data_IF_388592797781
#
_entry.id   IF_388592797781
#
_cell.length_a   1.000
_cell.length_b   1.000
_cell.length_c   1.000
_cell.angle_alpha   90.00
_cell.angle_beta   90.00
_cell.angle_gamma   90.00
#
_symmetry.space_group_name_H-M   'P 1'
#
loop_
_entity.id
_entity.type
_entity.pdbx_description
1 polymer ?
#
# COMPACT_ATOMS: atom_id res chain seq x y z
N UNK A 1 -6.92 -5.47 -5.80
CA UNK A 1 -6.66 -4.40 -5.50
C UNK A 1 -5.90 -3.83 -6.64
N UNK A 2 -6.83 -3.17 -7.82
CA UNK A 2 -5.94 -2.60 -8.96
C UNK A 2 -4.56 -2.10 -8.34
N UNK A 3 -3.69 -2.18 -9.27
CA UNK A 3 -2.60 -1.15 -8.87
C UNK A 3 -2.94 0.14 -9.40
N UNK A 4 -2.25 1.17 -8.46
CA UNK A 4 -3.02 2.49 -8.34
C UNK A 4 -2.50 3.51 -9.51
N UNK A 5 -0.83 2.66 -10.48
CA UNK A 5 -0.74 2.75 -10.96
C UNK A 5 -1.42 2.98 -12.44
N UNK A 6 -1.74 2.06 -13.11
CA UNK A 6 -2.70 1.53 -13.64
C UNK A 6 -4.49 2.43 -13.61
N UNK A 7 -4.48 2.38 -12.26
CA UNK A 7 -5.94 3.03 -12.08
C UNK A 7 -5.72 4.68 -12.52
N UNK A 8 -4.51 5.01 -12.42
CA UNK A 8 -4.13 6.41 -12.36
C UNK A 8 -4.47 6.55 -13.83
N UNK A 9 -3.36 5.77 -14.56
CA UNK A 9 -3.39 5.71 -16.49
C UNK A 9 -4.40 5.65 -17.00
N UNK A 10 -5.68 5.18 -16.40
CA UNK A 10 -6.90 4.74 -17.07
C UNK A 10 -7.70 6.13 -16.72
N UNK A 11 -7.90 6.84 -15.01
CA UNK A 11 -8.66 7.40 -14.67
C UNK A 11 -8.07 8.70 -14.19
N UNK A 12 -7.54 9.35 -14.72
CA UNK A 12 -6.13 10.60 -13.92
C UNK A 12 -6.62 10.63 -12.30
N UNK A 13 -5.82 11.43 -12.27
CA UNK A 13 -5.69 12.29 -10.80
C UNK A 13 -6.44 12.53 -9.69
N UNK A 14 -7.37 12.77 -9.89
CA UNK A 14 -8.59 13.04 -9.49
C UNK A 14 -9.39 11.76 -8.75
N UNK A 15 -9.40 11.07 -9.59
CA UNK A 15 -10.28 9.53 -9.18
C UNK A 15 -9.74 8.68 -8.88
N UNK A 16 -8.13 8.82 -9.06
CA UNK A 16 -7.33 7.84 -7.38
C UNK A 16 -7.60 9.27 -6.35
N UNK A 17 -7.53 9.78 -5.91
CA UNK A 17 -7.98 11.04 -4.73
C UNK A 17 -9.12 10.09 -3.97
N UNK A 18 -10.38 10.34 -5.26
CA UNK A 18 -11.33 9.82 -4.68
C UNK A 18 -11.53 8.52 -4.24
N UNK A 19 -10.80 7.63 -5.12
CA UNK A 19 -10.37 5.92 -4.46
C UNK A 19 -10.32 6.20 -3.13
N UNK A 20 -8.70 6.80 -3.09
CA UNK A 20 -7.82 6.67 -1.84
C UNK A 20 -8.55 7.00 -0.65
N UNK A 21 -9.52 8.62 -0.46
CA UNK A 21 -10.60 8.43 0.19
C UNK A 21 -11.54 7.64 0.55
N UNK A 22 -11.89 6.66 -0.68
CA UNK A 22 -12.80 5.54 -0.27
C UNK A 22 -12.60 4.67 0.37
N UNK A 23 -11.46 4.46 0.30
CA UNK A 23 -10.58 3.06 1.24
C UNK A 23 -10.48 3.39 2.39
N UNK A 24 -10.13 4.64 2.76
CA UNK A 24 -9.99 5.25 3.71
C UNK A 24 -11.28 5.38 4.69
N UNK A 25 -12.53 5.47 4.02
CA UNK A 25 -13.80 5.32 4.72
C UNK A 25 -14.04 3.94 5.16
N UNK A 26 -14.16 2.87 4.32
CA UNK A 26 -14.32 1.48 4.48
C UNK A 26 -12.67 0.86 4.99
N UNK A 27 -11.78 0.95 5.69
CA UNK A 27 -10.76 0.66 6.27
C UNK A 27 -11.20 -0.33 7.42
N UNK A 28 -11.77 0.28 8.55
CA UNK A 28 -12.51 -0.43 9.67
C UNK A 28 -12.95 -1.74 9.29
N UNK A 29 -14.24 -1.95 7.95
CA UNK A 29 -15.09 -2.99 7.83
C UNK A 29 -14.61 -3.96 6.91
N UNK A 30 -13.29 -3.41 6.23
CA UNK A 30 -12.69 -4.34 5.26
C UNK A 30 -11.41 -4.52 5.59
N UNK A 31 -10.16 -4.26 6.81
CA UNK A 31 -8.83 -4.21 6.88
C UNK A 31 -8.80 -4.89 7.77
N UNK A 32 -9.09 -3.73 8.66
CA UNK A 32 -9.22 -3.85 9.97
C UNK A 32 -9.77 -4.20 11.11
N UNK A 33 -10.87 -5.21 10.28
CA UNK A 33 -12.02 -5.83 11.12
C UNK A 33 -12.26 -7.16 11.17
N UNK A 34 -11.01 -7.72 9.86
CA UNK A 34 -10.52 -9.21 9.92
C UNK A 34 -9.67 -9.23 10.73
N UNK A 35 -8.31 -8.03 10.47
CA UNK A 35 -6.84 -8.28 11.44
C UNK A 35 -7.51 -8.21 12.72
N UNK A 36 -8.34 -7.33 13.06
CA UNK A 36 -8.87 -7.40 14.49
C UNK A 36 -9.34 -8.63 15.19
N UNK A 37 -10.19 -9.02 14.22
CA UNK A 37 -10.69 -10.61 14.91
C UNK A 37 -9.87 -11.93 15.42
N UNK A 38 -8.62 -11.49 14.22
CA UNK A 38 -7.56 -12.47 14.34
C UNK A 38 -6.40 -12.69 15.73
N UNK A 39 -6.47 -10.87 15.79
CA UNK A 39 -5.40 -10.57 16.99
C UNK A 39 -6.09 -10.45 18.38
N UNK A 40 -7.25 -10.26 18.38
CA UNK A 40 -8.32 -9.95 19.88
C UNK A 40 -8.29 -11.90 20.05
N UNK A 41 -8.27 -12.94 19.03
CA UNK A 41 -8.64 -13.99 19.66
C UNK A 41 -7.02 -14.59 20.52
N UNK A 42 -6.14 -13.87 20.09
CA UNK A 42 -4.96 -14.28 20.67
C UNK A 42 -4.49 -13.64 22.21
N UNK A 43 -5.95 -12.62 22.67
CA UNK A 43 -5.82 -11.79 23.17
C UNK A 43 -4.56 -10.31 23.01
N UNK A 44 -3.99 -10.31 22.61
CA UNK A 44 -3.55 -9.24 21.81
C UNK A 44 -4.35 -8.00 21.31
N UNK A 45 -3.37 -6.97 21.13
CA UNK A 45 -4.17 -5.53 20.95
C UNK A 45 -3.08 -4.87 19.60
N UNK A 46 -3.37 -4.68 18.44
CA UNK A 46 -2.69 -4.56 17.36
C UNK A 46 -2.81 -2.50 17.81
N UNK A 47 -1.68 -2.36 17.52
CA UNK A 47 -1.29 -0.55 17.43
C UNK A 47 -0.93 -0.27 16.03
N UNK A 48 -1.75 0.96 15.07
CA UNK A 48 -1.84 1.16 13.91
C UNK A 48 -1.25 2.70 14.12
N UNK A 49 0.20 3.03 14.38
CA UNK A 49 0.71 4.26 14.01
C UNK A 49 0.51 5.41 12.92
N UNK A 50 0.31 4.89 11.68
CA UNK A 50 -0.21 5.45 10.72
C UNK A 50 -1.76 5.32 10.48
N UNK A 51 -2.78 5.27 11.19
CA UNK A 51 -4.08 5.41 11.29
C UNK A 51 -4.02 6.62 12.64
N UNK A 52 -3.33 6.97 13.24
CA UNK A 52 -3.09 8.48 14.24
C UNK A 52 -4.00 9.35 13.73
N UNK A 53 -4.71 10.23 14.51
CA UNK A 53 -5.44 10.68 13.45
C UNK A 53 -5.36 12.60 13.36
N UNK A 54 -3.95 12.62 13.94
CA UNK A 54 -3.18 13.22 13.25
C UNK A 54 -2.22 13.15 12.10
N UNK A 55 -1.95 12.41 11.98
CA UNK A 55 -1.20 11.37 10.95
C UNK A 55 -1.92 11.61 9.84
N UNK A 56 -3.37 10.83 9.83
CA UNK A 56 -4.47 10.57 8.61
C UNK A 56 -4.70 12.20 8.53
N UNK A 57 -5.03 13.32 9.28
CA UNK A 57 -5.68 14.13 8.97
C UNK A 57 -4.43 14.87 8.12
N UNK A 58 -3.09 14.80 8.21
CA UNK A 58 -2.05 16.16 7.68
C UNK A 58 -2.06 15.36 6.34
N UNK A 59 -2.16 13.61 6.10
CA UNK A 59 -1.92 12.96 4.82
C UNK A 59 -3.26 13.71 4.08
N UNK A 60 -4.36 13.32 4.28
CA UNK A 60 -5.70 14.36 3.77
C UNK A 60 -5.29 15.53 3.21
N UNK A 61 -4.78 16.28 3.67
CA UNK A 61 -4.90 17.51 3.39
C UNK A 61 -3.56 17.46 2.26
N UNK A 62 -2.82 17.22 2.21
CA UNK A 62 -1.71 16.93 1.03
C UNK A 62 -2.31 16.72 -0.17
N UNK A 63 -1.81 17.54 -1.33
CA UNK A 63 -1.85 16.88 -2.46
C UNK A 63 -1.58 15.47 -3.08
N UNK A 64 -1.90 15.28 -3.95
CA UNK A 64 -1.30 13.50 -4.19
C UNK A 64 -0.05 13.65 -4.95
N UNK A 65 0.47 14.60 -5.47
CA UNK A 65 2.05 14.71 -6.14
C UNK A 65 2.88 14.70 -4.92
N UNK A 66 2.85 15.03 -3.83
CA UNK A 66 3.83 14.78 -2.28
C UNK A 66 3.45 13.39 -2.11
N UNK A 67 2.60 13.11 -1.66
CA UNK A 67 2.14 11.21 -1.29
C UNK A 67 2.61 10.32 -3.08
N UNK A 68 2.43 10.48 -3.58
CA UNK A 68 2.93 9.55 -5.00
C UNK A 68 3.27 10.54 -6.68
N UNK A 69 4.08 10.28 -7.17
CA UNK A 69 3.90 10.19 -8.61
C UNK A 69 3.22 8.82 -9.51
N UNK A 70 2.48 9.10 -9.74
CA UNK A 70 2.04 7.39 -9.99
C UNK A 70 2.11 7.73 -11.88
N UNK A 71 3.25 8.46 -12.35
CA UNK A 71 3.96 8.42 -13.91
C UNK A 71 5.17 7.67 -13.88
N UNK A 72 5.48 7.70 -12.91
CA UNK A 72 7.25 6.61 -12.65
C UNK A 72 6.57 5.07 -12.57
N UNK A 73 7.75 4.73 -13.00
CA UNK A 73 7.73 2.97 -12.37
C UNK A 73 7.51 2.62 -11.24
N UNK A 74 6.57 1.74 -11.06
CA UNK A 74 6.46 1.17 -10.34
C UNK A 74 7.47 0.77 -9.02
N UNK A 75 7.66 0.90 -7.89
CA UNK A 75 8.27 1.39 -6.69
C UNK A 75 9.20 2.65 -6.50
N UNK A 76 8.99 3.42 -7.73
CA UNK A 76 9.85 4.71 -7.63
C UNK A 76 8.97 5.60 -7.15
N UNK A 77 7.65 5.66 -7.54
CA UNK A 77 6.69 7.12 -7.26
C UNK A 77 5.98 6.47 -6.43
N UNK A 78 5.56 5.39 -6.22
CA UNK A 78 4.56 5.55 -4.82
C UNK A 78 5.10 5.65 -3.08
N UNK A 79 4.43 6.42 -2.52
CA UNK A 79 4.88 6.10 -0.78
C UNK A 79 5.91 7.74 -0.79
N UNK A 80 6.03 8.60 -2.02
CA UNK A 80 7.20 9.42 -1.45
C UNK A 80 7.80 9.86 -0.11
N UNK A 81 6.45 10.59 0.22
CA UNK A 81 6.74 10.88 1.65
C UNK A 81 7.21 9.99 2.89
N UNK A 82 6.95 8.62 2.64
CA UNK A 82 7.33 7.42 3.18
C UNK A 82 8.68 6.68 3.37
N UNK A 83 9.03 7.24 2.02
CA UNK A 83 10.40 6.54 1.83
C UNK A 83 11.31 7.87 1.16
N UNK A 84 11.24 8.96 1.73
CA UNK A 84 11.86 10.12 2.04
C UNK A 84 12.38 10.35 3.55
N UNK A 85 11.39 10.15 4.57
CA UNK A 85 11.01 9.77 5.88
C UNK A 85 12.21 8.48 6.22
N UNK A 86 11.93 7.34 5.52
CA UNK A 86 12.61 6.17 6.08
C UNK A 86 14.31 6.53 4.96
N UNK A 87 14.50 7.41 4.39
CA UNK A 87 15.56 8.04 3.98
C UNK A 87 16.83 8.84 4.87
N UNK A 88 15.79 9.43 5.67
CA UNK A 88 16.09 10.18 6.76
C UNK A 88 16.46 9.60 8.03
N UNK A 89 15.98 8.91 8.68
CA UNK A 89 16.36 7.60 9.30
C UNK A 89 17.60 7.03 8.90
N UNK A 90 18.33 7.04 7.79
CA UNK A 90 19.19 5.71 7.61
C UNK A 90 18.78 4.44 7.31
N UNK A 91 17.00 4.21 6.52
CA UNK A 91 16.76 3.50 6.44
C UNK A 91 16.69 3.24 4.67
N UNK A 92 17.76 2.63 4.22
CA UNK A 92 18.53 3.02 2.71
C UNK A 92 17.91 2.39 2.05
N UNK A 93 18.08 0.85 2.27
CA UNK A 93 17.40 -0.18 1.26
C UNK A 93 16.20 -0.30 1.52
N UNK A 94 15.50 0.01 2.75
CA UNK A 94 13.67 -0.02 3.11
C UNK A 94 13.35 0.94 2.58
N UNK A 95 13.86 2.33 1.98
CA UNK A 95 13.23 3.79 1.37
C UNK A 95 12.87 3.31 -0.19
N UNK A 96 13.96 1.94 -0.42
CA UNK A 96 13.56 1.93 -2.33
C UNK A 96 12.89 0.34 -2.35
N UNK A 97 12.65 -0.59 -1.49
CA UNK A 97 11.70 -1.20 -1.67
C UNK A 97 10.59 -0.80 -2.35
N UNK A 98 10.09 -1.45 -3.64
CA UNK A 98 8.55 -1.80 -4.05
C UNK A 98 7.60 -1.78 -3.09
N UNK A 99 6.56 -2.08 -3.15
CA UNK A 99 5.31 -2.27 -2.44
C UNK A 99 5.02 -3.25 -2.12
N UNK A 100 4.88 -4.87 -1.39
CA UNK A 100 4.64 -6.22 -1.99
C UNK A 100 3.52 -6.47 -0.66
N UNK A 101 2.70 -6.67 -0.68
CA UNK A 101 1.48 -7.09 0.19
C UNK A 101 2.23 -8.29 0.95
N UNK A 102 1.78 -8.85 2.49
CA UNK A 102 2.35 -9.73 2.85
C UNK A 102 2.07 -10.71 2.23
N UNK A 103 1.16 -11.43 1.83
CA UNK A 103 0.22 -12.59 1.52
C UNK A 103 1.00 -12.98 -0.06
N UNK A 104 1.86 -12.27 -0.38
CA UNK A 104 2.82 -12.23 -1.77
C UNK A 104 3.90 -12.73 -1.68
N UNK A 105 4.62 -11.65 -0.69
CA UNK A 105 5.74 -11.46 0.13
C UNK A 105 6.57 -13.29 0.75
N UNK A 106 5.17 -13.25 1.17
CA UNK A 106 4.94 -15.12 2.15
C UNK A 106 4.89 -16.08 1.10
N UNK A 107 4.89 -16.15 0.32
CA UNK A 107 3.93 -16.55 -1.09
C UNK A 107 2.83 -17.64 -0.91
N UNK A 108 2.37 -17.53 0.24
CA UNK A 108 1.22 -18.06 0.96
C UNK A 108 0.22 -18.03 -0.11
N UNK A 109 -0.17 -17.41 -1.19
CA UNK A 109 -1.04 -16.82 -2.03
C UNK A 109 -0.75 -18.07 -3.38
N UNK A 110 0.04 -19.01 -3.32
CA UNK A 110 0.66 -20.20 -4.10
C UNK A 110 0.83 -21.21 -3.15
N UNK A 111 0.51 -21.37 -2.34
CA UNK A 111 0.32 -22.76 -1.23
C UNK A 111 -1.41 -23.56 -1.14
N UNK A 112 -2.00 -21.96 -1.05
CA UNK A 112 -3.57 -22.38 -1.58
C UNK A 112 -4.34 -22.71 -2.66
N UNK A 113 -4.07 -22.19 -3.81
CA UNK A 113 -4.39 -22.23 -4.96
C UNK A 113 -3.88 -23.72 -6.16
N UNK A 114 -4.32 -24.31 -6.37
CA UNK A 114 -3.48 -25.37 -7.66
C UNK A 114 -3.38 -24.73 -9.12
N UNK A 115 -3.80 -23.23 -9.11
CA UNK A 115 -3.47 -22.26 -10.01
C UNK A 115 -2.88 -21.11 -9.23
N UNK A 116 -1.81 -21.30 -10.15
CA UNK A 116 -0.87 -19.36 -9.62
C UNK A 116 -1.92 -18.49 -9.94
N UNK A 117 -2.12 -17.61 -8.64
CA UNK A 117 -2.69 -16.21 -8.31
C UNK A 117 -1.25 -15.30 -8.93
N UNK A 118 -1.90 -14.78 -9.98
CA UNK A 118 -0.77 -13.98 -10.26
C UNK A 118 -1.46 -12.31 -9.92
N UNK A 119 -0.23 -12.21 -8.64
CA UNK A 119 -0.38 -10.86 -8.59
C UNK A 119 0.18 -9.88 -9.27
N UNK A 120 -0.18 -8.33 -8.99
CA UNK A 120 0.63 -7.47 -10.00
C UNK A 120 2.12 -7.25 -9.95
N UNK A 121 2.62 -7.84 -8.96
CA UNK A 121 3.95 -8.09 -8.94
C UNK A 121 4.94 -9.22 -9.40
N UNK A 122 3.72 -10.12 -10.44
CA UNK A 122 4.73 -10.91 -11.56
C UNK A 122 5.22 -11.02 -12.56
N UNK A 123 5.41 -9.76 -13.18
CA UNK A 123 5.53 -9.20 -14.61
C UNK A 123 6.92 -8.79 -14.59
N UNK A 124 7.79 -8.53 -13.29
CA UNK A 124 9.44 -7.85 -13.78
C UNK A 124 10.43 -8.18 -13.76
N UNK A 125 9.99 -10.05 -13.41
CA UNK A 125 11.40 -11.01 -13.68
C UNK A 125 12.09 -11.17 -14.96
N UNK A 126 11.61 -11.28 -16.12
CA UNK A 126 12.10 -10.84 -17.67
C UNK A 126 12.03 -9.61 -18.43
N UNK A 127 12.42 -8.66 -17.54
CA UNK A 127 13.22 -7.52 -18.41
C UNK A 127 14.20 -7.10 -18.09
N UNK A 128 15.46 -7.89 -18.62
CA UNK A 128 17.06 -7.54 -17.98
C UNK A 128 17.25 -6.86 -19.96
#
# INVERSE_FOLDING_TARGET
MADQSTFYIQQGSKAVEAELALEMQRIAERNLGRDDRVISDHGREARYPFLDERVVHYLALLPLEFKADLTLRRGDGEKRLLRAVAASLGLRIAARLPKRALQFGSRIAKSESLRKVVGADSNFINAV
#
